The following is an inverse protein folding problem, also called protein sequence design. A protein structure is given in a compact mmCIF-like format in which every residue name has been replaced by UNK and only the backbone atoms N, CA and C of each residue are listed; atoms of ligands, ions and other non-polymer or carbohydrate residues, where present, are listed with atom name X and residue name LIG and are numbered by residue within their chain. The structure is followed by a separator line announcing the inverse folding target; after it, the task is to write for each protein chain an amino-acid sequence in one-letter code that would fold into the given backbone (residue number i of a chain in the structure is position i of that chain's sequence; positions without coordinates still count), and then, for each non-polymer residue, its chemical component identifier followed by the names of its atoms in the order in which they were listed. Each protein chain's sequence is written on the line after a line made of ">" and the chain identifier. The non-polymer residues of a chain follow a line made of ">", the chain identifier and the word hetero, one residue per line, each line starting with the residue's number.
data_IF_504757009669
#
_entry.id   IF_504757009669
#
_cell.length_a   1.000
_cell.length_b   1.000
_cell.length_c   1.000
_cell.angle_alpha   90.00
_cell.angle_beta   90.00
_cell.angle_gamma   90.00
#
_symmetry.space_group_name_H-M   'P 1'
#
loop_
_entity.id
_entity.type
_entity.pdbx_description
1 polymer ?
#
# COMPACT_ATOMS: atom_id res chain seq x y z
N UNK A 1 44.40 35.63 -15.00
CA UNK A 1 43.06 36.52 -14.51
C UNK A 1 42.04 35.56 -15.18
N UNK A 2 40.84 34.64 -14.59
CA UNK A 2 39.50 34.58 -15.05
C UNK A 2 39.60 34.09 -16.46
N UNK A 3 38.41 33.38 -16.74
CA UNK A 3 38.38 31.59 -16.54
C UNK A 3 37.73 31.05 -18.21
N UNK A 4 37.60 29.83 -17.75
CA UNK A 4 36.27 29.13 -18.45
C UNK A 4 36.52 27.74 -18.72
N UNK A 5 36.46 27.01 -17.61
CA UNK A 5 35.95 25.59 -17.46
C UNK A 5 35.15 25.47 -17.21
N UNK A 6 33.97 26.16 -18.18
CA UNK A 6 32.49 25.53 -17.25
C UNK A 6 31.67 24.35 -18.35
N UNK A 7 32.05 23.52 -18.36
CA UNK A 7 31.57 22.01 -18.54
C UNK A 7 30.34 22.32 -18.48
N UNK A 8 29.22 22.27 -19.19
CA UNK A 8 27.89 22.06 -19.22
C UNK A 8 27.31 21.18 -18.37
N UNK A 9 27.55 20.64 -17.08
CA UNK A 9 26.79 19.84 -16.62
C UNK A 9 25.19 20.31 -16.87
N UNK A 10 24.43 20.12 -17.61
CA UNK A 10 23.36 19.87 -18.11
C UNK A 10 22.50 19.21 -16.59
N UNK A 11 23.03 19.72 -15.76
CA UNK A 11 21.79 18.65 -14.88
C UNK A 11 20.38 19.18 -14.81
N UNK A 12 19.99 17.73 -15.32
CA UNK A 12 18.10 17.40 -15.75
C UNK A 12 18.33 17.46 -14.41
N UNK A 13 17.10 17.97 -14.06
CA UNK A 13 16.89 17.49 -12.51
C UNK A 13 15.68 16.08 -12.84
N UNK A 14 16.87 15.10 -11.89
CA UNK A 14 16.42 13.69 -11.77
C UNK A 14 14.83 13.96 -11.86
N UNK A 15 13.90 14.11 -12.58
CA UNK A 15 12.60 13.06 -12.67
C UNK A 15 13.11 12.31 -12.00
N UNK A 16 13.31 11.51 -10.49
CA UNK A 16 13.08 10.13 -10.17
C UNK A 16 11.61 9.55 -10.61
N UNK A 17 11.35 9.03 -11.00
CA UNK A 17 10.44 8.70 -11.22
C UNK A 17 9.43 8.59 -9.21
N UNK A 18 8.97 9.51 -9.48
CA UNK A 18 8.18 9.65 -7.56
C UNK A 18 7.83 8.36 -7.43
N UNK A 19 8.38 7.75 -6.90
CA UNK A 19 7.55 6.41 -6.56
C UNK A 19 5.82 6.95 -6.24
N UNK A 20 5.58 6.47 -7.41
CA UNK A 20 3.90 6.50 -7.87
C UNK A 20 3.66 5.77 -6.30
N UNK A 21 3.60 6.25 -5.41
CA UNK A 21 2.91 5.34 -4.47
C UNK A 21 1.29 5.22 -4.89
N UNK A 22 1.68 4.04 -5.45
CA UNK A 22 -0.02 3.76 -5.86
C UNK A 22 -0.66 3.19 -4.67
N UNK A 23 -0.70 4.38 -4.31
CA UNK A 23 -2.09 4.71 -3.10
C UNK A 23 -3.41 3.96 -4.16
N UNK A 24 -4.42 3.29 -3.90
CA UNK A 24 -5.35 2.78 -4.78
C UNK A 24 -6.35 3.85 -4.59
N UNK A 25 -6.31 4.48 -6.08
CA UNK A 25 -7.68 5.42 -6.49
C UNK A 25 -8.89 5.32 -5.82
N UNK A 26 -9.35 4.00 -5.05
CA UNK A 26 -10.14 3.64 -3.90
C UNK A 26 -9.63 3.08 -3.05
N UNK A 27 -10.19 3.20 -2.04
CA UNK A 27 -10.50 2.75 -0.36
C UNK A 27 -10.59 1.09 -0.93
N UNK A 28 -9.87 0.29 -0.78
CA UNK A 28 -9.23 -1.07 -0.60
C UNK A 28 -9.19 -2.14 0.79
N UNK A 29 -10.03 -3.20 1.06
CA UNK A 29 -9.69 -3.91 2.34
C UNK A 29 -8.96 -5.16 1.93
N UNK A 30 -8.01 -5.28 2.65
CA UNK A 30 -7.05 -6.19 2.30
C UNK A 30 -6.91 -7.32 3.79
N UNK A 31 -7.29 -8.47 3.64
CA UNK A 31 -6.90 -9.71 4.29
C UNK A 31 -5.44 -9.99 4.35
N UNK A 32 -4.89 -9.91 5.53
CA UNK A 32 -3.67 -10.24 5.86
C UNK A 32 -3.30 -11.14 6.77
N UNK A 33 -1.91 -11.87 6.67
CA UNK A 33 -1.33 -12.97 7.60
C UNK A 33 -0.79 -12.47 8.14
N UNK A 34 -0.41 -12.59 9.52
CA UNK A 34 0.34 -12.09 10.68
C UNK A 34 0.87 -13.67 11.30
N UNK A 35 1.44 -13.67 12.22
CA UNK A 35 1.98 -14.64 13.03
C UNK A 35 0.71 -15.02 14.08
N UNK A 36 0.12 -14.57 14.64
CA UNK A 36 -1.05 -14.29 15.44
C UNK A 36 -2.11 -14.83 14.65
N UNK A 37 -2.50 -14.46 14.21
CA UNK A 37 -3.92 -14.58 12.51
C UNK A 37 -3.78 -13.96 11.90
N UNK A 38 -5.28 -14.30 11.28
CA UNK A 38 -5.64 -13.05 10.04
C UNK A 38 -6.06 -11.62 10.59
N UNK A 39 -5.58 -10.79 9.29
CA UNK A 39 -6.28 -9.73 9.93
C UNK A 39 -6.83 -8.38 8.85
N UNK A 40 -7.74 -7.44 9.03
CA UNK A 40 -8.35 -6.90 8.27
C UNK A 40 -7.94 -5.25 8.20
N UNK A 41 -7.11 -4.97 6.81
CA UNK A 41 -6.53 -3.46 6.71
C UNK A 41 -7.31 -2.48 5.78
N UNK A 42 -7.75 -1.45 6.16
CA UNK A 42 -8.78 -0.41 5.24
C UNK A 42 -6.99 0.40 4.23
N UNK A 43 -7.12 0.35 3.05
CA UNK A 43 -6.16 0.74 2.61
C UNK A 43 -6.48 1.93 1.82
N UNK A 44 -6.41 3.40 2.28
CA UNK A 44 -7.29 4.49 1.60
C UNK A 44 -6.04 5.16 0.56
N UNK A 45 -7.00 5.94 -0.23
CA UNK A 45 -5.36 7.06 -0.45
C UNK A 45 -4.49 7.44 0.08
N UNK A 46 -4.67 8.00 1.25
CA UNK A 46 -4.51 8.81 1.73
C UNK A 46 -3.90 8.31 3.54
N UNK A 47 -4.28 7.07 4.18
CA UNK A 47 -4.32 7.02 4.93
C UNK A 47 -4.65 4.63 5.13
N UNK A 48 -3.63 4.49 6.32
CA UNK A 48 -3.72 3.47 6.22
C UNK A 48 -4.18 3.28 7.68
N UNK A 49 -5.65 2.21 7.30
CA UNK A 49 -6.50 2.46 8.61
C UNK A 49 -6.53 0.53 8.99
N UNK A 50 -5.42 0.21 9.68
CA UNK A 50 -5.72 -1.45 10.29
C UNK A 50 -6.55 -1.25 11.66
N UNK A 51 -7.34 -2.45 10.80
CA UNK A 51 -8.60 -2.64 12.04
C UNK A 51 -7.64 -4.17 12.79
N UNK A 52 -7.47 -3.84 14.22
CA UNK A 52 -6.22 -4.58 15.13
C UNK A 52 -6.97 -6.08 15.06
N UNK A 53 -8.19 -6.68 14.88
CA UNK A 53 -8.97 -7.86 15.22
C UNK A 53 -8.42 -8.99 14.90
N UNK A 54 -7.62 -9.70 15.60
CA UNK A 54 -6.80 -11.17 14.88
C UNK A 54 -7.94 -12.33 14.74
N UNK A 55 -8.06 -12.40 13.58
CA UNK A 55 -9.27 -13.82 13.06
C UNK A 55 -8.51 -14.96 13.59
N UNK A 56 -8.96 -16.16 13.36
CA UNK A 56 -8.57 -17.62 13.94
C UNK A 56 -8.11 -17.92 12.10
N UNK A 57 -9.18 -17.62 11.08
CA UNK A 57 -9.39 -18.13 10.22
C UNK A 57 -9.55 -17.10 9.06
N UNK A 58 -8.82 -17.29 7.86
CA UNK A 58 -9.00 -16.52 6.58
C UNK A 58 -10.48 -15.86 6.19
N UNK A 59 -10.80 -17.20 6.22
CA UNK A 59 -12.92 -17.10 5.92
C UNK A 59 -13.33 -16.08 7.19
N UNK A 60 -13.26 -16.13 8.60
CA UNK A 60 -13.94 -15.27 9.52
C UNK A 60 -13.23 -13.39 9.34
N UNK A 61 -12.03 -13.19 9.27
CA UNK A 61 -11.36 -12.31 8.79
C UNK A 61 -12.06 -11.95 7.32
N UNK A 62 -12.12 -12.58 6.08
CA UNK A 62 -12.91 -11.89 5.07
C UNK A 62 -14.85 -11.45 5.40
N UNK A 63 -15.42 -12.48 6.37
CA UNK A 63 -16.90 -12.41 6.50
C UNK A 63 -17.16 -11.09 7.54
N UNK A 64 -16.14 -10.80 8.07
CA UNK A 64 -16.02 -9.70 9.11
C UNK A 64 -15.71 -8.51 8.22
N UNK A 65 -14.98 -8.31 7.48
CA UNK A 65 -14.67 -7.57 6.62
C UNK A 65 -15.62 -7.03 5.78
N UNK A 66 -16.31 -7.95 5.03
CA UNK A 66 -17.75 -7.57 4.45
C UNK A 66 -18.78 -7.18 4.86
N UNK A 67 -19.01 -7.42 6.48
CA UNK A 67 -19.89 -7.09 6.97
C UNK A 67 -19.84 -5.62 7.53
N UNK A 68 -18.33 -4.77 8.00
CA UNK A 68 -17.89 -3.37 8.50
C UNK A 68 -17.54 -2.95 7.04
N UNK A 69 -17.04 -2.96 5.83
CA UNK A 69 -16.85 -2.82 4.59
C UNK A 69 -17.87 -3.37 3.45
N UNK A 70 -19.22 -3.66 3.52
CA UNK A 70 -19.79 -3.95 2.12
C UNK A 70 -19.56 -3.00 0.69
N UNK A 71 -18.82 -1.98 0.74
CA UNK A 71 -18.77 -1.01 -0.18
C UNK A 71 -17.51 -1.23 -0.60
N UNK A 72 -16.63 -1.89 0.23
CA UNK A 72 -15.24 -1.88 -0.57
C UNK A 72 -14.69 -3.02 -0.89
N UNK A 73 -13.69 -3.14 -2.28
CA UNK A 73 -13.70 -4.32 -2.78
C UNK A 73 -12.85 -4.71 -1.37
N UNK A 74 -13.02 -6.28 -1.67
CA UNK A 74 -12.18 -7.29 -1.19
C UNK A 74 -10.80 -8.15 -2.06
N UNK A 75 -9.79 -7.56 -1.49
CA UNK A 75 -8.13 -8.11 -1.87
C UNK A 75 -7.82 -8.81 -0.82
N UNK A 76 -7.57 -9.75 -1.45
CA UNK A 76 -5.93 -10.89 -0.45
C UNK A 76 -4.93 -10.06 -0.42
N UNK A 77 -3.87 -9.81 0.29
CA UNK A 77 -2.59 -9.62 -0.32
C UNK A 77 -2.09 -10.70 -0.60
N UNK A 78 -1.38 -10.68 -2.23
CA UNK A 78 -0.74 -11.82 -2.96
C UNK A 78 0.28 -12.56 -1.70
N UNK A 79 0.50 -13.17 -1.39
CA UNK A 79 1.99 -14.08 -0.06
C UNK A 79 2.78 -13.67 -1.08
N UNK A 80 3.58 -12.37 -0.40
CA UNK A 80 4.88 -11.52 -1.55
C UNK A 80 5.63 -13.13 -1.71
N UNK A 81 5.80 -13.55 -3.07
CA UNK A 81 6.41 -14.90 -3.45
C UNK A 81 8.12 -14.73 -2.90
N UNK A 82 7.98 -15.53 -2.64
CA UNK A 82 9.44 -15.39 -1.30
C UNK A 82 10.48 -16.40 -2.41
#
# INVERSE_FOLDING_TARGET
>A
MSPSSQRNYATEPAHQPQAISQTPPIPVVLILRQEDGWYVKLVTADHDVVLTESFMTKLDAVEAARQVFPRFPIAEQPESDR
#
